data_IF_681897626445
#
_entry.id   IF_681897626445
#
_cell.length_a   1.000
_cell.length_b   1.000
_cell.length_c   1.000
_cell.angle_alpha   90.00
_cell.angle_beta   90.00
_cell.angle_gamma   90.00
#
_symmetry.space_group_name_H-M   'P 1'
#
loop_
_entity.id
_entity.type
_entity.pdbx_description
1 polymer ?
#
# COMPACT_ATOMS: atom_id res chain seq x y z
N UNK A 1 -7.59 -13.00 -1.16
CA UNK A 1 -6.83 -11.60 -0.57
C UNK A 1 -7.37 -10.84 0.42
N UNK A 2 -8.98 -10.97 0.49
CA UNK A 2 -9.43 -10.79 1.93
C UNK A 2 -9.64 -11.55 2.45
N UNK A 3 -9.29 -12.77 2.58
CA UNK A 3 -9.09 -14.12 3.61
C UNK A 3 -7.42 -13.73 4.59
N UNK A 4 -6.45 -13.29 3.42
CA UNK A 4 -5.40 -13.08 4.21
C UNK A 4 -5.53 -11.64 5.10
N UNK A 5 -5.83 -10.97 4.55
CA UNK A 5 -6.24 -9.30 5.58
C UNK A 5 -7.39 -10.27 6.71
N UNK A 6 -8.07 -10.65 6.54
CA UNK A 6 -8.97 -11.04 7.64
C UNK A 6 -7.96 -12.04 8.87
N UNK A 7 -7.35 -12.63 8.13
CA UNK A 7 -6.24 -13.64 9.25
C UNK A 7 -5.21 -12.95 9.95
N UNK A 8 -4.67 -11.66 9.34
CA UNK A 8 -3.40 -11.02 9.21
C UNK A 8 -3.94 -9.98 10.77
N UNK A 9 -2.83 -10.03 12.02
CA UNK A 9 -3.23 -9.20 13.29
C UNK A 9 -2.39 -7.51 12.46
N UNK A 10 -1.26 -7.79 11.86
CA UNK A 10 -0.56 -6.51 11.91
C UNK A 10 -0.34 -6.12 10.33
N UNK A 11 -1.23 -5.24 9.68
CA UNK A 11 -0.95 -4.65 8.29
C UNK A 11 -0.34 -3.60 7.92
N UNK A 12 0.66 -3.68 6.80
CA UNK A 12 1.27 -2.73 6.63
C UNK A 12 0.96 -2.23 5.17
N UNK A 13 0.77 -1.01 4.82
CA UNK A 13 -0.12 -0.32 3.31
C UNK A 13 1.74 0.41 3.18
N UNK A 14 2.00 -0.25 2.12
CA UNK A 14 3.19 0.68 1.48
C UNK A 14 2.74 1.27 0.06
N UNK A 15 3.43 2.79 0.50
CA UNK A 15 3.24 3.59 -0.43
C UNK A 15 4.82 3.76 -1.06
N UNK A 16 5.09 3.43 -2.54
CA UNK A 16 6.69 3.36 -3.24
C UNK A 16 7.11 4.70 -2.62
N UNK A 17 8.80 4.69 -3.33
CA UNK A 17 9.73 5.68 -3.17
C UNK A 17 8.66 6.60 -3.86
N UNK A 18 9.64 7.78 -3.35
CA UNK A 18 8.80 9.27 -3.96
C UNK A 18 7.15 9.01 -4.67
N UNK A 19 6.06 9.06 -3.45
CA UNK A 19 4.98 8.70 -3.84
C UNK A 19 4.07 9.67 -4.19
N UNK A 20 3.79 9.69 -5.16
CA UNK A 20 2.24 10.55 -5.96
C UNK A 20 1.03 10.45 -4.90
N UNK A 21 0.35 11.09 -5.73
CA UNK A 21 -1.01 11.01 -5.16
C UNK A 21 -1.95 9.95 -5.47
N UNK A 22 -2.12 8.76 -6.43
CA UNK A 22 -2.49 7.77 -6.68
C UNK A 22 -1.97 7.00 -5.34
N UNK A 23 -0.59 6.92 -5.73
CA UNK A 23 -0.39 5.55 -4.73
C UNK A 23 -0.78 6.00 -3.05
N UNK A 24 -0.12 6.92 -2.84
CA UNK A 24 -0.47 7.92 -1.40
C UNK A 24 -2.27 7.77 -1.40
N UNK A 25 -2.68 8.06 -2.20
CA UNK A 25 -4.22 8.21 -2.08
C UNK A 25 -5.03 7.10 -1.84
N UNK A 26 -4.23 6.27 -2.68
CA UNK A 26 -4.76 4.08 -2.35
C UNK A 26 -4.66 4.00 -1.15
N UNK A 27 -3.31 4.24 -0.46
CA UNK A 27 -2.85 3.72 0.99
C UNK A 27 -3.63 3.68 1.95
N UNK A 28 -4.05 5.64 1.53
CA UNK A 28 -4.81 6.73 2.33
C UNK A 28 -6.60 5.90 2.69
N UNK A 29 -6.95 5.41 1.23
CA UNK A 29 -8.15 5.09 1.79
C UNK A 29 -8.26 3.81 1.71
N UNK A 30 -7.57 2.87 1.95
CA UNK A 30 -7.44 1.41 2.29
C UNK A 30 -6.86 1.26 3.61
N UNK A 31 -6.50 2.21 4.44
CA UNK A 31 -5.81 2.86 5.87
C UNK A 31 -7.56 2.81 6.54
N UNK A 32 -8.39 3.65 5.67
CA UNK A 32 -9.21 4.05 6.74
C UNK A 32 -10.30 3.11 6.43
N UNK A 33 -10.26 1.81 5.39
CA UNK A 33 -10.99 0.82 5.51
C UNK A 33 -10.61 -0.01 6.44
N UNK A 34 -9.18 -0.32 6.90
CA UNK A 34 -8.86 -1.54 7.77
C UNK A 34 -8.94 -0.92 9.00
N UNK A 35 -9.01 0.16 9.31
CA UNK A 35 -9.33 1.35 10.25
C UNK A 35 -11.10 0.61 11.16
N UNK A 36 -12.10 0.71 10.17
CA UNK A 36 -12.87 0.27 10.48
C UNK A 36 -13.21 -1.30 10.62
N UNK A 37 -12.35 -2.13 10.35
CA UNK A 37 -12.29 -3.39 10.33
C UNK A 37 -11.54 -3.52 11.31
N UNK A 38 -11.06 -2.81 12.44
CA UNK A 38 -10.28 -2.82 13.68
C UNK A 38 -9.07 -3.71 13.63
N UNK A 39 -8.74 -3.59 12.65
CA UNK A 39 -7.17 -3.96 12.19
C UNK A 39 -6.05 -2.94 12.73
N UNK A 40 -4.89 -3.60 13.08
CA UNK A 40 -3.65 -2.95 13.77
C UNK A 40 -3.25 -2.43 12.14
N UNK A 41 -2.73 -1.35 11.24
CA UNK A 41 -2.72 -1.04 10.27
C UNK A 41 -1.45 0.18 10.95
N UNK A 42 -0.08 0.06 9.81
CA UNK A 42 0.96 1.26 9.80
C UNK A 42 0.76 1.61 8.14
N UNK A 43 1.00 2.72 8.11
CA UNK A 43 1.19 3.54 6.86
C UNK A 43 2.36 3.59 6.53
N UNK A 44 2.70 3.58 5.65
CA UNK A 44 4.54 2.92 5.43
C UNK A 44 5.12 3.99 3.89
N UNK A 45 6.19 4.32 3.91
CA UNK A 45 6.98 4.56 2.83
C UNK A 45 8.43 4.94 3.23
N UNK A 46 9.31 4.50 2.25
CA UNK A 46 10.58 4.65 2.49
C UNK A 46 11.14 6.05 2.13
N UNK A 47 10.23 7.20 1.25
CA UNK A 47 10.88 7.91 1.63
C UNK A 47 11.02 9.14 2.76
N UNK A 48 11.90 9.65 2.93
CA UNK A 48 11.91 10.66 4.22
C UNK A 48 10.91 12.12 3.76
N UNK A 49 11.54 12.48 2.35
CA UNK A 49 11.48 13.61 1.44
C UNK A 49 9.70 13.16 0.59
N UNK A 50 8.69 14.02 1.24
CA UNK A 50 7.21 13.43 0.93
C UNK A 50 6.53 15.37 0.38
N UNK A 51 6.13 15.48 -0.87
CA UNK A 51 5.58 16.37 -1.42
C UNK A 51 4.75 16.70 -0.68
N UNK A 52 4.97 17.78 -0.14
CA UNK A 52 4.06 18.72 0.73
C UNK A 52 2.91 18.66 0.60
N UNK A 53 2.27 18.89 -0.93
CA UNK A 53 1.09 19.09 -1.59
C UNK A 53 0.22 18.06 -1.29
N UNK A 54 1.02 16.91 -0.90
CA UNK A 54 -0.06 15.73 -0.58
C UNK A 54 -0.63 16.05 0.69
N UNK A 55 0.17 16.65 1.48
CA UNK A 55 -0.46 16.58 3.20
C UNK A 55 -1.96 16.73 3.06
N UNK A 56 -2.97 17.18 2.16
CA UNK A 56 -4.16 16.97 2.20
C UNK A 56 -5.05 15.74 2.16
N UNK A 57 -4.13 14.54 1.82
CA UNK A 57 -5.04 13.38 1.80
C UNK A 57 -5.13 13.10 3.51
N UNK A 58 -6.17 12.75 3.76
CA UNK A 58 -6.48 11.60 4.91
C UNK A 58 -5.57 10.75 5.50
N UNK A 59 -5.40 10.65 7.03
CA UNK A 59 -4.29 9.52 7.61
C UNK A 59 -3.40 10.16 7.09
N UNK A 60 -2.69 11.26 6.30
CA UNK A 60 -1.31 11.83 5.95
C UNK A 60 -0.45 11.50 7.52
N UNK A 61 -0.94 12.08 8.08
CA UNK A 61 0.14 12.43 10.11
C UNK A 61 0.78 11.02 10.01
N UNK A 62 0.08 10.20 9.75
CA UNK A 62 -0.01 8.87 10.49
C UNK A 62 1.10 7.91 9.58
N UNK A 63 1.06 8.86 7.95
CA UNK A 63 2.59 7.84 7.55
C UNK A 63 3.99 7.94 8.15
N UNK A 64 4.34 6.66 8.49
CA UNK A 64 5.89 6.24 9.39
C UNK A 64 7.00 6.25 8.02
N UNK A 65 8.61 6.38 8.44
CA UNK A 65 9.08 5.72 7.56
C UNK A 65 10.14 4.41 8.54
N UNK A 66 9.00 4.15 9.01
CA UNK A 66 9.73 2.44 10.17
C UNK A 66 9.17 1.86 10.03
N UNK A 67 9.60 0.81 9.04
CA UNK A 67 9.12 -0.33 9.14
C UNK A 67 8.64 -1.35 10.28
N UNK A 68 7.34 -1.56 10.63
CA UNK A 68 6.98 -2.44 11.93
C UNK A 68 7.80 -3.68 11.78
N UNK A 69 8.03 -4.27 12.71
CA UNK A 69 8.75 -5.71 13.29
C UNK A 69 7.88 -6.91 13.53
N UNK A 70 6.67 -6.32 14.06
CA UNK A 70 5.32 -7.43 14.43
C UNK A 70 4.45 -7.07 12.76
N UNK A 71 4.94 -6.90 11.66
CA UNK A 71 3.68 -7.06 10.83
C UNK A 71 3.85 -8.16 10.36
N UNK A 72 2.33 -8.82 9.92
CA UNK A 72 2.39 -10.18 9.21
C UNK A 72 1.92 -10.19 7.85
N UNK A 73 1.25 -8.77 7.17
CA UNK A 73 1.02 -8.74 5.80
C UNK A 73 1.19 -7.63 5.39
N UNK A 74 1.86 -7.71 4.55
CA UNK A 74 1.87 -6.33 3.36
C UNK A 74 0.83 -6.17 2.41
N UNK A 75 0.63 -4.79 1.99
CA UNK A 75 -0.12 -4.15 0.98
C UNK A 75 0.25 -3.54 0.39
N UNK A 76 1.07 -3.27 -1.07
CA UNK A 76 1.53 -2.40 -1.80
C UNK A 76 0.29 -2.09 -3.07
N UNK A 77 0.60 -0.30 -3.39
CA UNK A 77 -0.14 0.48 -4.39
C UNK A 77 0.91 1.48 -4.87
N UNK A 78 -0.18 1.06 -6.53
CA UNK A 78 0.14 1.69 -7.65
C UNK A 78 1.79 1.39 -7.91
N UNK A 79 2.42 0.76 -7.46
CA UNK A 79 4.11 0.22 -7.94
C UNK A 79 4.26 -1.34 -8.29
N UNK A 80 4.83 -1.35 -9.72
CA UNK A 80 5.04 -2.27 -10.64
C UNK A 80 6.25 -3.15 -10.36
N UNK A 81 7.27 -2.41 -9.42
CA UNK A 81 8.71 -2.84 -8.77
C UNK A 81 8.34 -3.46 -7.49
N UNK A 82 9.11 -4.50 -7.46
CA UNK A 82 8.89 -5.08 -5.58
C UNK A 82 10.52 -4.05 -5.25
N UNK A 83 11.72 -3.66 -5.86
CA UNK A 83 12.55 -3.00 -5.83
C UNK A 83 12.16 -1.42 -5.02
N UNK A 84 10.91 -0.99 -5.96
CA UNK A 84 10.47 0.70 -5.56
C UNK A 84 10.12 0.93 -4.26
N UNK A 85 9.51 -0.67 -3.26
CA UNK A 85 9.05 -0.65 -1.98
C UNK A 85 10.20 0.01 -1.46
N UNK A 86 11.19 -0.47 -1.27
CA UNK A 86 12.67 0.07 -0.59
C UNK A 86 12.67 -1.11 0.66
N UNK A 87 11.77 -2.19 0.67
CA UNK A 87 12.20 -3.10 1.60
C UNK A 87 12.56 -4.41 0.86
N UNK A 88 13.09 -5.07 2.15
CA UNK A 88 13.16 -6.96 1.84
C UNK A 88 12.71 -7.35 2.74
N UNK A 89 11.48 -8.16 2.27
CA UNK A 89 10.79 -8.89 3.25
C UNK A 89 10.55 -10.46 2.72
N UNK A 90 10.02 -11.78 3.57
CA UNK A 90 9.43 -12.59 3.12
C UNK A 90 8.21 -12.87 3.43
N UNK A 91 7.75 -11.70 3.99
CA UNK A 91 6.40 -11.71 4.59
C UNK A 91 5.12 -11.66 3.35
N UNK A 92 4.26 -12.41 3.60
CA UNK A 92 2.66 -12.45 2.56
C UNK A 92 2.66 -11.08 1.75
N UNK A 93 2.40 -10.76 0.58
CA UNK A 93 1.96 -9.12 0.47
C UNK A 93 1.12 -9.73 -1.14
N UNK A 94 0.24 -8.33 -0.86
CA UNK A 94 -0.71 -7.98 -1.66
C UNK A 94 -0.41 -6.90 -2.76
N UNK A 95 -0.33 -7.13 -4.44
CA UNK A 95 0.24 -6.43 -4.68
C UNK A 95 -1.15 -5.57 -5.58
N UNK A 96 -1.60 -4.40 -5.54
CA UNK A 96 -2.80 -3.44 -6.27
C UNK A 96 -1.82 -2.51 -7.12
N UNK A 97 -2.38 -2.47 -8.08
CA UNK A 97 -1.94 -1.34 -9.36
C UNK A 97 -2.82 -1.60 -10.36
N UNK A 98 -2.44 -0.24 -11.41
CA UNK A 98 -3.24 -0.54 -12.71
C UNK A 98 -2.27 -0.44 -13.82
N UNK A 99 -1.00 -0.77 -13.58
CA UNK A 99 0.32 -0.56 -14.97
C UNK A 99 0.69 -1.97 -15.41
N UNK A 100 0.19 -1.99 -16.73
CA UNK A 100 0.50 -3.37 -17.11
C UNK A 100 1.90 -3.85 -16.99
N UNK A 101 3.00 -2.63 -16.85
CA UNK A 101 4.17 -2.58 -16.97
C UNK A 101 4.44 -3.41 -14.91
N UNK A 102 3.56 -4.34 -14.12
CA UNK A 102 3.30 -4.42 -13.28
C UNK A 102 4.46 -5.97 -12.95
N UNK A 103 5.42 -5.98 -12.14
CA UNK A 103 5.99 -7.55 -12.39
C UNK A 103 5.24 -8.52 -11.52
N UNK A 104 4.45 -8.29 -10.77
CA UNK A 104 3.43 -9.29 -10.41
C UNK A 104 4.11 -10.28 -8.83
N UNK A 105 4.46 -9.29 -8.46
CA UNK A 105 5.81 -10.10 -7.25
C UNK A 105 5.08 -10.54 -5.94
N UNK A 106 3.87 -9.96 -5.98
CA UNK A 106 2.92 -10.17 -4.75
C UNK A 106 2.58 -12.17 -4.52
N UNK A 107 2.30 -12.38 -3.14
CA UNK A 107 1.74 -13.34 -3.24
C UNK A 107 0.24 -13.13 -3.87
N UNK A 108 -0.53 -12.09 -3.73
CA UNK A 108 -1.46 -11.91 -4.59
C UNK A 108 -1.36 -10.38 -5.45
N UNK A 109 -1.99 -10.72 -6.49
CA UNK A 109 -2.01 -9.65 -7.28
C UNK A 109 -2.87 -8.95 -7.95
N UNK A 110 -3.59 -7.93 -7.25
CA UNK A 110 -4.62 -7.14 -8.35
C UNK A 110 -4.33 -6.01 -9.34
N UNK A 111 -4.02 -6.19 -10.46
CA UNK A 111 -3.83 -5.53 -11.49
C UNK A 111 -4.64 -5.57 -12.59
N UNK A 112 -5.16 -4.53 -12.45
CA UNK A 112 -6.24 -4.32 -13.54
C UNK A 112 -5.70 -3.09 -14.50
N UNK A 113 -5.52 -3.36 -15.84
CA UNK A 113 -4.70 -2.64 -16.57
C UNK A 113 -5.88 -1.65 -17.31
N UNK A 114 -6.77 -2.27 -17.03
CA UNK A 114 -8.47 -1.74 -17.40
C UNK A 114 -8.60 -0.05 -16.73
N UNK A 115 -8.56 0.02 -15.40
CA UNK A 115 -8.48 1.07 -14.10
C UNK A 115 -7.70 2.34 -14.99
N UNK A 116 -8.01 3.64 -15.01
CA UNK A 116 -7.83 4.73 -15.21
C UNK A 116 -6.39 4.94 -13.97
N UNK A 117 -6.74 4.14 -12.51
CA UNK A 117 -5.63 4.44 -11.44
C UNK A 117 -5.38 3.53 -10.50
N UNK A 118 -4.74 3.42 -9.03
CA UNK A 118 -4.69 2.36 -8.22
C UNK A 118 -5.78 2.88 -7.49
N UNK A 119 -6.57 3.65 -7.60
CA UNK A 119 -7.23 4.18 -6.58
C UNK A 119 -8.88 3.78 -6.94
N UNK A 120 -8.89 3.39 -8.18
CA UNK A 120 -9.98 2.72 -9.03
C UNK A 120 -9.93 1.60 -8.86
N UNK A 121 -8.98 0.86 -8.87
CA UNK A 121 -8.60 -0.73 -8.76
C UNK A 121 -9.03 -1.04 -6.90
N UNK A 122 -8.76 0.08 -5.82
CA UNK A 122 -8.88 0.01 -4.44
C UNK A 122 -10.91 -0.13 -4.32
N UNK A 123 -10.88 0.51 -4.84
CA UNK A 123 -12.66 0.83 -4.98
C UNK A 123 -13.47 0.18 -5.61
N UNK A 124 -13.21 -0.60 -6.37
CA UNK A 124 -13.68 -1.78 -7.01
C UNK A 124 -13.55 -3.02 -6.62
#
# INVERSE_FOLDING_TARGET
PLSLIDSSDHIVLIAHANPDADSLGSACAFFSHLLRLRKKVTLFCTSTEINPNLGFLPWFDKLTHRFPKDADCIVSFDCGSYKRLGIDTALPLINIDHHESNERYGTFNLVDTDAISTTEVVYD
#
